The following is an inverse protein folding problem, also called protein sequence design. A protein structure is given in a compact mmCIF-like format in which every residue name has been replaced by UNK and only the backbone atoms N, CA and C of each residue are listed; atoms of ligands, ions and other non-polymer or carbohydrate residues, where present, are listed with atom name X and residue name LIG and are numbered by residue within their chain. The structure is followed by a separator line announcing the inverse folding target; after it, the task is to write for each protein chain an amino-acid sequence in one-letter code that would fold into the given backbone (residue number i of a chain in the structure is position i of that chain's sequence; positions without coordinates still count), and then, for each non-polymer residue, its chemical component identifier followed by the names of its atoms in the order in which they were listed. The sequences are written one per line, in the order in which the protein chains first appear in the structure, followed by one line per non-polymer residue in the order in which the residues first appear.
data_IF_192234239008
#
_entry.id   IF_192234239008
#
_cell.length_a   1.000
_cell.length_b   1.000
_cell.length_c   1.000
_cell.angle_alpha   90.00
_cell.angle_beta   90.00
_cell.angle_gamma   90.00
#
_symmetry.space_group_name_H-M   'P 1'
#
loop_
_entity.id
_entity.type
_entity.pdbx_description
1 polymer ?
#
# COMPACT_ATOMS: atom_id res chain seq x y z
N UNK A 1 0.63 -18.25 -23.08
CA UNK A 1 0.91 -17.45 -24.52
C UNK A 1 -0.82 -16.44 -25.11
N UNK A 2 -0.51 -15.43 -23.33
CA UNK A 2 -1.52 -14.23 -24.18
C UNK A 2 -0.91 -12.85 -23.67
N UNK A 3 -0.47 -12.76 -24.71
CA UNK A 3 -0.02 -11.26 -24.83
C UNK A 3 -1.05 -9.93 -24.64
N UNK A 4 -1.27 -9.37 -23.04
CA UNK A 4 -2.20 -8.09 -23.50
C UNK A 4 -0.95 -6.98 -23.97
N UNK A 5 -0.68 -6.48 -24.86
CA UNK A 5 0.01 -5.23 -25.45
C UNK A 5 -0.72 -4.23 -25.31
N UNK A 6 -1.05 -3.46 -24.60
CA UNK A 6 -1.60 -2.38 -24.63
C UNK A 6 -0.85 -1.18 -25.21
N UNK A 7 -1.53 -1.18 -26.47
CA UNK A 7 -1.25 -0.27 -27.12
C UNK A 7 -1.67 1.40 -26.76
N UNK A 8 -0.65 2.55 -26.41
CA UNK A 8 -0.47 3.67 -26.24
C UNK A 8 -1.25 4.80 -27.11
N UNK A 9 -1.95 5.11 -26.67
CA UNK A 9 -2.44 6.54 -27.30
C UNK A 9 -3.12 7.34 -26.89
N UNK A 10 -2.09 8.73 -26.77
CA UNK A 10 -2.39 10.48 -25.98
C UNK A 10 -4.06 10.90 -26.19
N UNK A 11 -4.28 11.24 -25.40
CA UNK A 11 -5.47 12.61 -25.26
C UNK A 11 -4.87 13.43 -24.21
N UNK A 12 -4.73 14.88 -24.68
CA UNK A 12 -4.14 15.96 -24.07
C UNK A 12 -5.58 16.51 -23.88
N UNK A 13 -5.65 17.01 -22.46
CA UNK A 13 -5.11 18.53 -21.99
C UNK A 13 -5.79 18.73 -20.38
N UNK A 14 -4.70 19.23 -19.71
CA UNK A 14 -4.82 20.07 -18.19
C UNK A 14 -3.74 20.19 -17.83
N UNK A 15 -3.23 20.86 -17.80
CA UNK A 15 -1.96 20.79 -16.22
C UNK A 15 -2.48 20.88 -14.90
N UNK A 16 -1.91 20.46 -14.04
CA UNK A 16 -0.59 21.25 -13.00
C UNK A 16 0.20 20.40 -12.84
N UNK A 17 1.68 20.12 -12.61
CA UNK A 17 2.78 19.48 -11.72
C UNK A 17 2.74 18.16 -11.41
N UNK A 18 4.54 18.24 -12.21
CA UNK A 18 4.65 16.72 -12.37
C UNK A 18 5.40 16.19 -11.00
N UNK A 19 4.92 14.78 -10.88
CA UNK A 19 5.36 13.71 -10.08
C UNK A 19 6.11 12.34 -11.29
N UNK A 20 7.14 12.81 -11.70
CA UNK A 20 7.71 11.88 -12.72
C UNK A 20 8.97 10.93 -11.83
N UNK A 21 8.16 9.69 -11.32
CA UNK A 21 8.25 8.60 -10.75
C UNK A 21 7.55 7.48 -10.71
N UNK A 22 7.54 6.69 -11.82
CA UNK A 22 6.46 5.25 -11.42
C UNK A 22 5.39 4.92 -10.54
N UNK A 23 4.58 5.97 -10.76
CA UNK A 23 3.04 5.49 -9.49
C UNK A 23 2.55 4.79 -10.86
N UNK A 24 2.39 3.32 -9.71
CA UNK A 24 1.24 2.75 -10.49
C UNK A 24 -0.17 3.05 -10.05
N UNK A 25 -0.79 3.79 -10.81
CA UNK A 25 -2.41 4.12 -10.43
C UNK A 25 -3.13 2.98 -10.81
N UNK A 26 -4.11 2.01 -10.46
CA UNK A 26 -4.80 1.52 -10.48
C UNK A 26 -6.08 2.29 -10.65
N UNK A 27 -6.92 2.05 -12.01
CA UNK A 27 -8.25 2.96 -12.68
C UNK A 27 -9.46 1.93 -11.43
N UNK A 28 -10.52 2.09 -11.01
CA UNK A 28 -11.28 1.67 -10.20
C UNK A 28 -12.47 2.39 -10.10
N UNK A 29 -13.07 2.69 -11.35
CA UNK A 29 -14.40 3.31 -11.64
C UNK A 29 -14.02 4.48 -11.80
N UNK A 30 -14.67 5.58 -10.85
CA UNK A 30 -14.60 6.93 -11.11
C UNK A 30 -13.50 7.79 -9.87
N UNK A 31 -12.99 6.65 -8.90
CA UNK A 31 -11.90 7.02 -7.81
C UNK A 31 -10.34 6.28 -8.41
N UNK A 32 -9.38 7.10 -8.17
CA UNK A 32 -8.09 7.02 -8.25
C UNK A 32 -7.86 6.46 -7.07
N UNK A 33 -6.91 5.86 -6.32
CA UNK A 33 -6.60 5.21 -5.52
C UNK A 33 -4.82 4.73 -5.91
N UNK A 34 -3.76 5.12 -5.51
CA UNK A 34 -2.55 4.94 -5.85
C UNK A 34 -2.42 3.94 -4.46
N UNK A 35 -1.48 2.72 -5.83
CA UNK A 35 -1.22 1.60 -4.74
C UNK A 35 -0.02 2.09 -3.92
N UNK A 36 0.49 2.57 -4.11
CA UNK A 36 1.46 2.64 -3.12
C UNK A 36 1.12 3.07 -1.88
N UNK A 37 0.15 4.03 -1.55
CA UNK A 37 -0.72 4.05 -0.60
C UNK A 37 -1.47 3.47 0.29
N UNK A 38 -1.55 2.02 -0.45
CA UNK A 38 -2.33 0.99 -0.15
C UNK A 38 -1.18 -0.26 0.21
N UNK A 39 0.12 0.13 -0.29
CA UNK A 39 1.35 -1.30 -0.26
C UNK A 39 2.21 -1.15 0.90
N UNK A 40 2.14 -1.83 1.43
CA UNK A 40 3.13 -2.32 2.62
C UNK A 40 4.68 -2.03 2.22
N UNK A 41 5.20 -1.05 2.95
CA UNK A 41 6.66 -0.59 2.65
C UNK A 41 7.55 -1.73 3.18
N UNK A 42 7.05 -3.08 3.53
CA UNK A 42 8.12 -4.05 4.14
C UNK A 42 8.24 -5.34 3.08
N UNK A 43 7.27 -5.84 2.77
CA UNK A 43 6.55 -6.86 2.05
C UNK A 43 6.67 -6.50 0.61
N UNK A 44 6.08 -5.11 0.36
CA UNK A 44 5.71 -4.48 -1.07
C UNK A 44 4.60 -5.15 -1.63
N UNK A 45 3.83 -5.31 -0.95
CA UNK A 45 2.28 -5.93 -1.34
C UNK A 45 1.21 -4.96 -0.84
N UNK A 46 0.01 -5.11 -1.38
CA UNK A 46 -1.12 -4.62 -0.32
C UNK A 46 -1.48 -5.17 0.82
N UNK A 47 -1.70 -3.77 1.92
CA UNK A 47 -1.74 -4.36 3.17
C UNK A 47 -2.60 -5.34 3.50
N UNK A 48 -1.90 -6.74 4.26
CA UNK A 48 -3.00 -7.47 5.49
C UNK A 48 -3.07 -7.34 6.26
N UNK A 49 -4.14 -7.15 6.95
CA UNK A 49 -4.05 -6.77 8.45
C UNK A 49 -3.96 -5.44 8.72
N UNK A 50 -4.01 -4.38 8.20
CA UNK A 50 -2.89 -3.13 7.97
C UNK A 50 -2.72 -2.48 9.97
N UNK A 51 -2.03 -2.21 10.16
CA UNK A 51 -1.38 -1.87 11.18
C UNK A 51 -0.46 -0.57 11.48
N UNK A 52 -0.94 0.00 11.85
CA UNK A 52 -0.79 1.30 12.13
C UNK A 52 0.50 1.82 13.29
N UNK A 53 1.63 2.74 13.18
CA UNK A 53 2.24 3.18 14.09
C UNK A 53 2.31 4.54 14.59
N UNK A 54 2.50 5.06 15.91
CA UNK A 54 2.36 6.24 16.57
C UNK A 54 2.79 7.39 15.34
N UNK A 55 3.68 7.24 14.63
CA UNK A 55 3.65 8.09 13.16
C UNK A 55 2.91 8.42 12.06
N UNK A 56 1.88 7.31 12.37
CA UNK A 56 1.31 7.48 11.12
C UNK A 56 1.10 6.41 9.99
N UNK A 57 2.75 5.54 9.72
CA UNK A 57 2.96 4.79 8.73
C UNK A 57 1.76 3.60 9.54
N UNK A 58 1.26 2.51 8.23
CA UNK A 58 0.45 1.90 8.48
C UNK A 58 1.48 0.61 7.28
N UNK A 59 1.80 -0.66 8.27
CA UNK A 59 1.86 -1.98 7.25
C UNK A 59 1.41 -3.14 7.82
N UNK A 60 1.68 -4.10 7.32
CA UNK A 60 0.72 -5.19 7.62
C UNK A 60 1.29 -5.74 9.15
N UNK A 61 0.27 -6.39 9.92
CA UNK A 61 0.60 -6.20 11.30
C UNK A 61 1.48 -7.19 11.41
N UNK A 62 1.97 -8.70 10.79
CA UNK A 62 3.37 -9.41 10.91
C UNK A 62 4.53 -9.15 10.87
N UNK A 63 3.80 -7.95 9.70
CA UNK A 63 5.67 -7.11 8.90
C UNK A 63 5.91 -6.36 10.10
N UNK A 64 5.15 -5.74 10.54
CA UNK A 64 5.59 -4.09 11.28
C UNK A 64 5.60 -4.99 12.97
N UNK A 65 5.53 -6.22 13.27
CA UNK A 65 5.67 -7.24 14.72
C UNK A 65 6.91 -7.36 14.37
N UNK A 66 7.09 -8.05 13.28
CA UNK A 66 8.67 -8.37 12.81
C UNK A 66 9.89 -7.50 12.63
N UNK A 67 9.49 -6.00 12.62
CA UNK A 67 10.49 -5.22 12.51
C UNK A 67 10.84 -4.31 13.87
N UNK A 68 9.80 -3.96 14.34
CA UNK A 68 9.72 -3.79 15.81
C UNK A 68 10.58 -4.72 16.85
N UNK A 69 10.45 -6.07 17.00
CA UNK A 69 11.34 -6.82 17.68
C UNK A 69 13.00 -6.86 17.24
N UNK A 70 13.67 -6.31 16.20
CA UNK A 70 14.48 -6.14 15.84
C UNK A 70 15.10 -4.48 15.96
N UNK A 71 14.42 -3.65 15.48
CA UNK A 71 14.65 -1.69 15.68
C UNK A 71 14.36 -1.08 17.12
N UNK A 72 12.83 -1.81 16.92
CA UNK A 72 12.45 -0.59 17.82
C UNK A 72 11.86 0.86 17.58
N UNK A 73 11.99 0.90 16.23
CA UNK A 73 11.64 1.56 15.33
C UNK A 73 11.09 1.47 13.84
N UNK A 74 10.66 2.73 13.64
CA UNK A 74 9.38 2.80 12.41
C UNK A 74 10.64 2.72 10.64
N UNK A 75 10.10 1.41 10.07
CA UNK A 75 10.62 1.11 9.01
C UNK A 75 11.02 2.39 7.93
N UNK A 76 10.50 3.56 7.66
CA UNK A 76 9.83 4.79 7.06
C UNK A 76 10.52 5.19 7.95
N UNK A 77 9.90 6.27 8.51
CA UNK A 77 10.54 7.37 9.27
C UNK A 77 11.97 7.52 10.42
N UNK A 78 11.64 6.31 10.52
CA UNK A 78 13.09 5.76 12.02
C UNK A 78 12.40 6.76 13.34
N UNK A 79 11.02 7.01 13.70
CA UNK A 79 10.70 7.24 14.94
C UNK A 79 10.74 6.60 15.69
N UNK A 80 10.72 6.57 16.79
CA UNK A 80 10.85 5.14 17.74
C UNK A 80 9.09 4.75 17.76
N UNK A 81 9.15 3.37 17.90
CA UNK A 81 7.95 2.71 17.95
C UNK A 81 7.95 1.15 19.05
N UNK A 82 7.66 1.60 19.93
CA UNK A 82 7.71 0.39 20.96
C UNK A 82 6.43 -0.55 20.75
N UNK A 83 5.43 0.12 20.18
CA UNK A 83 4.15 -1.13 19.73
C UNK A 83 3.58 -0.70 18.80
N UNK A 84 2.41 -1.42 17.93
CA UNK A 84 1.56 -0.95 17.17
C UNK A 84 0.31 -0.76 17.97
N UNK A 85 -0.29 0.45 17.70
CA UNK A 85 -1.54 1.32 18.18
C UNK A 85 -2.80 0.64 17.82
N UNK A 86 -3.17 -0.32 16.70
CA UNK A 86 -4.21 -1.01 16.31
C UNK A 86 -3.79 -1.35 15.24
N UNK A 87 -5.03 -2.68 15.18
CA UNK A 87 -5.44 -2.86 13.38
C UNK A 87 -6.33 -2.03 12.97
N UNK A 88 -6.19 -1.67 11.50
CA UNK A 88 -7.22 -0.68 11.49
C UNK A 88 -8.16 -1.58 10.38
N UNK A 89 -9.09 -2.09 11.42
CA UNK A 89 -10.34 -3.02 10.80
C UNK A 89 -11.01 -3.00 9.39
N UNK A 90 -11.57 -1.11 9.40
CA UNK A 90 -11.99 -0.90 8.13
C UNK A 90 -11.24 -0.54 6.84
N UNK A 91 -9.86 -0.37 7.44
CA UNK A 91 -9.04 -0.50 5.75
C UNK A 91 -8.77 -1.71 5.40
N UNK A 92 -8.76 -2.46 6.47
CA UNK A 92 -8.59 -3.98 5.82
C UNK A 92 -9.80 -4.35 4.96
N UNK A 93 -11.20 -4.11 5.49
CA UNK A 93 -12.55 -4.62 4.72
C UNK A 93 -12.55 -3.78 3.58
N UNK A 94 -12.39 -2.79 3.43
CA UNK A 94 -11.85 -1.65 1.82
C UNK A 94 -11.09 -2.45 1.12
N UNK A 95 -10.01 -2.60 1.59
CA UNK A 95 -8.63 -3.36 0.95
C UNK A 95 -9.02 -4.90 0.26
N UNK A 96 -9.90 -5.44 0.98
CA UNK A 96 -10.34 -6.67 0.53
C UNK A 96 -11.41 -6.62 -0.36
N UNK A 97 -12.05 -5.41 -0.35
CA UNK A 97 -13.44 -5.57 -0.95
C UNK A 97 -12.48 -4.48 -2.78
N UNK A 98 -11.50 -3.86 -2.39
CA UNK A 98 -11.24 -2.96 -3.53
C UNK A 98 -10.13 -4.22 -4.21
N UNK A 99 -9.42 -4.71 -3.45
CA UNK A 99 -8.38 -5.52 -4.37
C UNK A 99 -8.32 -7.00 -3.97
N UNK A 100 -9.57 -7.72 -4.25
CA UNK A 100 -9.91 -9.43 -3.62
C UNK A 100 -8.45 -10.13 -3.76
N UNK A 101 -7.94 -10.00 -5.12
CA UNK A 101 -7.32 -10.71 -5.39
C UNK A 101 -5.36 -10.82 -4.86
N UNK A 102 -5.59 -9.47 -4.63
CA UNK A 102 -3.84 -8.71 -4.41
C UNK A 102 -4.03 -9.52 -2.83
N UNK A 103 -5.15 -9.09 -1.83
CA UNK A 103 -5.24 -9.34 -0.59
C UNK A 103 -5.32 -10.85 -0.21
N UNK A 104 -5.45 -11.86 -0.98
CA UNK A 104 -5.25 -13.68 -0.99
C UNK A 104 -3.76 -13.89 -0.82
N UNK A 105 -3.27 -13.49 -1.58
CA UNK A 105 -1.61 -13.55 -1.99
C UNK A 105 -1.38 -13.52 -0.31
N UNK A 106 -1.22 -12.65 0.01
CA UNK A 106 -0.41 -12.33 1.63
C UNK A 106 -0.50 -12.72 2.97
N UNK A 107 -1.54 -13.88 2.37
CA UNK A 107 -2.14 -14.83 3.79
C UNK A 107 -0.72 -15.56 3.94
N UNK A 108 0.36 -15.42 4.05
CA UNK A 108 1.38 -16.44 4.62
C UNK A 108 2.19 -15.62 5.82
#
# INVERSE_FOLDING_TARGET
MVAAQVSAQPNKAGGTSAVDAQMSVLEIGDECVLLDDVTCAICLSILHEPASLQCGHTFCSRCVQTALRRTAACPVCRQPASQVLAINHLLSRLLTQTFPEETKAAAV
#
